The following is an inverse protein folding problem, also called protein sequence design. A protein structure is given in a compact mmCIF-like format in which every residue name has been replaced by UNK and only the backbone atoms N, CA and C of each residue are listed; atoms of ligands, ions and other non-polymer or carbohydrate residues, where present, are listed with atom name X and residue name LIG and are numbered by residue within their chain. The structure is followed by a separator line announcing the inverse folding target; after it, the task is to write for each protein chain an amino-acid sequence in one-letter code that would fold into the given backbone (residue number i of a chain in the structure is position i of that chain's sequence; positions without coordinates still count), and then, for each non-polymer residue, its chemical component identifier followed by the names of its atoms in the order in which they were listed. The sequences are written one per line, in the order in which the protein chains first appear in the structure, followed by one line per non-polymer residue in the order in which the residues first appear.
data_IF_020116669171
#
_entry.id   IF_020116669171
#
_cell.length_a   1.000
_cell.length_b   1.000
_cell.length_c   1.000
_cell.angle_alpha   90.00
_cell.angle_beta   90.00
_cell.angle_gamma   90.00
#
_symmetry.space_group_name_H-M   'P 1'
#
loop_
_entity.id
_entity.type
_entity.pdbx_description
1 polymer ?
#
# COMPACT_ATOMS: atom_id res chain seq x y z
N UNK A 1 14.78 -4.95 49.67
CA UNK A 1 15.23 -6.14 49.50
C UNK A 1 14.88 -6.34 47.75
N UNK A 2 16.41 -6.51 47.31
CA UNK A 2 16.23 -6.86 45.82
C UNK A 2 15.78 -8.20 45.29
N UNK A 3 16.01 -8.75 46.26
CA UNK A 3 15.74 -10.69 46.27
C UNK A 3 13.86 -10.48 46.08
N UNK A 4 13.46 -10.10 46.80
CA UNK A 4 11.95 -10.13 47.08
C UNK A 4 11.24 -9.41 45.48
N UNK A 5 12.02 -8.69 44.73
CA UNK A 5 11.36 -8.27 44.16
C UNK A 5 11.50 -8.62 42.77
N UNK A 6 12.96 -9.60 42.74
CA UNK A 6 13.82 -10.36 41.93
C UNK A 6 12.90 -11.99 42.55
N UNK A 7 12.32 -12.18 42.92
CA UNK A 7 11.44 -13.41 42.91
C UNK A 7 10.32 -13.11 42.33
N UNK A 8 9.59 -11.72 42.88
CA UNK A 8 8.40 -11.28 42.46
C UNK A 8 7.87 -11.19 41.13
N UNK A 9 9.15 -10.76 40.37
CA UNK A 9 9.61 -10.77 38.84
C UNK A 9 9.03 -12.06 38.83
N UNK A 10 10.01 -13.28 39.25
CA UNK A 10 10.13 -14.60 38.02
C UNK A 10 8.62 -15.43 38.64
N UNK A 11 8.52 -15.36 39.44
CA UNK A 11 6.83 -15.51 39.65
C UNK A 11 5.65 -15.20 39.07
N UNK A 12 5.16 -14.07 38.48
CA UNK A 12 4.76 -13.52 37.59
C UNK A 12 5.09 -13.86 36.54
N UNK A 13 6.55 -13.92 36.04
CA UNK A 13 7.32 -13.58 35.02
C UNK A 13 7.20 -15.15 33.99
N UNK A 14 6.04 -16.15 34.23
CA UNK A 14 6.05 -17.33 33.53
C UNK A 14 6.23 -17.04 31.84
N UNK A 15 7.07 -17.83 30.87
CA UNK A 15 7.23 -17.28 29.91
C UNK A 15 5.41 -17.25 29.17
N UNK A 16 5.11 -16.30 28.08
CA UNK A 16 4.30 -16.03 28.30
C UNK A 16 4.07 -16.54 26.53
N UNK A 17 2.41 -17.30 26.76
CA UNK A 17 2.29 -18.39 25.75
C UNK A 17 0.84 -17.89 25.07
N UNK A 18 0.44 -16.84 25.00
CA UNK A 18 -0.57 -16.24 24.88
C UNK A 18 -0.70 -15.43 23.63
N UNK A 19 0.59 -14.41 24.12
CA UNK A 19 0.97 -13.48 22.85
C UNK A 19 0.89 -14.08 21.32
N UNK A 20 1.18 -13.30 20.02
CA UNK A 20 1.64 -13.75 19.07
C UNK A 20 2.84 -14.03 18.73
N UNK A 21 3.70 -15.00 18.40
CA UNK A 21 4.92 -14.89 18.63
C UNK A 21 5.92 -14.03 17.76
N UNK A 22 7.28 -13.67 17.93
CA UNK A 22 7.72 -12.71 17.40
C UNK A 22 9.01 -12.98 17.05
N UNK A 23 9.78 -11.97 16.57
CA UNK A 23 11.46 -12.20 15.73
C UNK A 23 11.85 -12.18 16.87
N UNK A 24 11.54 -11.70 17.93
CA UNK A 24 12.70 -11.30 18.85
C UNK A 24 12.97 -12.73 19.95
N UNK A 25 11.81 -13.61 19.53
CA UNK A 25 11.30 -15.10 20.86
C UNK A 25 12.34 -16.31 20.08
N UNK A 26 12.22 -16.88 20.75
CA UNK A 26 13.31 -18.00 20.60
C UNK A 26 14.45 -18.29 20.21
N UNK A 27 14.95 -19.08 20.28
CA UNK A 27 16.40 -19.42 19.64
C UNK A 27 17.00 -19.00 18.26
N UNK A 28 18.62 -18.65 18.27
CA UNK A 28 19.34 -17.90 17.07
C UNK A 28 18.52 -18.18 15.46
N UNK A 29 17.99 -19.70 15.59
CA UNK A 29 17.49 -20.30 14.31
C UNK A 29 15.45 -19.75 14.10
N UNK A 30 15.07 -18.80 14.54
CA UNK A 30 14.13 -18.52 14.87
C UNK A 30 14.05 -17.19 13.69
N UNK A 31 14.47 -17.24 12.79
CA UNK A 31 14.44 -16.07 11.26
C UNK A 31 13.09 -15.59 11.18
N UNK A 32 11.93 -14.80 11.87
CA UNK A 32 10.54 -14.10 11.26
C UNK A 32 11.29 -13.22 10.73
N UNK A 33 10.00 -12.53 9.53
CA UNK A 33 10.51 -11.39 9.21
C UNK A 33 9.47 -10.07 10.01
N UNK A 34 9.08 -9.39 9.50
CA UNK A 34 8.29 -8.41 10.17
C UNK A 34 7.03 -7.79 9.10
N UNK A 35 6.97 -8.94 7.85
CA UNK A 35 6.13 -8.08 6.70
C UNK A 35 6.47 -7.65 5.79
N UNK A 36 7.90 -7.03 5.92
CA UNK A 36 8.61 -6.07 4.58
C UNK A 36 8.34 -7.39 3.24
N UNK A 37 8.25 -6.79 2.57
CA UNK A 37 8.38 -7.27 0.75
C UNK A 37 9.79 -7.87 0.79
N UNK A 38 10.03 -8.94 0.03
CA UNK A 38 11.09 -9.56 -0.20
C UNK A 38 11.90 -8.73 -1.33
N UNK A 39 12.87 -8.23 -1.42
CA UNK A 39 13.26 -7.05 -2.76
C UNK A 39 14.58 -7.56 -3.52
N UNK A 40 15.12 -8.70 -2.53
CA UNK A 40 16.10 -9.48 -2.59
C UNK A 40 16.34 -11.15 -3.33
N UNK A 41 17.15 -11.32 -4.03
CA UNK A 41 16.97 -13.04 -4.66
C UNK A 41 18.25 -13.66 -3.93
N UNK A 42 18.17 -14.98 -3.42
CA UNK A 42 19.04 -15.40 -2.75
C UNK A 42 19.62 -16.43 -3.23
N UNK A 43 21.64 -16.13 -3.50
CA UNK A 43 22.34 -17.07 -4.17
C UNK A 43 23.19 -17.49 -3.67
N UNK A 44 23.88 -18.68 -3.51
CA UNK A 44 24.64 -19.09 -2.95
C UNK A 44 24.97 -18.33 -0.90
N UNK A 45 24.26 -18.10 -0.74
CA UNK A 45 23.90 -17.34 0.57
C UNK A 45 24.37 -16.03 0.78
N UNK A 46 24.45 -15.61 -0.44
CA UNK A 46 24.15 -14.33 -0.70
C UNK A 46 22.69 -13.76 -0.85
N UNK A 47 22.65 -12.34 -0.49
CA UNK A 47 21.48 -11.61 -1.36
C UNK A 47 21.57 -10.42 -2.53
N UNK A 48 21.06 -11.17 -3.30
CA UNK A 48 21.46 -9.56 -4.79
C UNK A 48 20.14 -8.96 -4.48
N UNK A 49 20.27 -7.34 -4.19
CA UNK A 49 19.44 -6.55 -4.68
C UNK A 49 18.82 -6.47 -5.95
N UNK A 50 17.87 -6.76 -6.71
CA UNK A 50 17.50 -6.42 -7.84
C UNK A 50 16.67 -5.02 -7.90
N UNK A 51 16.88 -4.37 -9.05
CA UNK A 51 16.40 -2.97 -9.09
C UNK A 51 15.05 -2.75 -9.16
N UNK A 52 14.67 -3.85 -10.19
CA UNK A 52 13.03 -3.88 -10.55
C UNK A 52 12.40 -4.12 -9.15
N UNK A 53 12.53 -4.94 -8.73
CA UNK A 53 12.08 -5.27 -7.05
C UNK A 53 11.53 -3.90 -6.45
N UNK A 54 12.79 -3.09 -6.85
CA UNK A 54 12.21 -1.60 -5.60
C UNK A 54 11.59 -0.72 -5.81
N UNK A 55 10.29 -0.95 -5.04
CA UNK A 55 8.84 0.63 -5.66
C UNK A 55 9.79 1.82 -5.24
N UNK A 56 9.57 2.17 -6.43
CA UNK A 56 9.37 3.68 -6.54
C UNK A 56 8.41 4.80 -6.66
N UNK A 57 9.15 5.79 -5.33
CA UNK A 57 7.58 6.76 -5.19
C UNK A 57 8.08 7.97 -6.48
N UNK A 58 7.23 8.10 -7.53
CA UNK A 58 7.02 8.76 -9.05
C UNK A 58 6.59 10.16 -8.09
N UNK A 59 6.89 11.31 -7.87
CA UNK A 59 6.68 12.36 -7.37
C UNK A 59 6.56 13.53 -8.31
N UNK A 60 5.09 14.30 -8.67
CA UNK A 60 5.16 15.07 -9.40
C UNK A 60 5.41 16.42 -9.04
N UNK A 61 5.99 17.79 -10.41
CA UNK A 61 6.44 18.58 -9.59
C UNK A 61 4.89 19.59 -9.47
N UNK A 62 5.16 20.31 -7.59
CA UNK A 62 3.81 20.79 -7.52
C UNK A 62 4.02 22.36 -7.25
N UNK A 63 4.61 23.02 -7.72
CA UNK A 63 5.01 24.41 -8.31
C UNK A 63 3.56 24.79 -9.30
N UNK A 64 3.12 25.46 -8.35
CA UNK A 64 1.97 26.08 -8.72
C UNK A 64 0.45 25.75 -8.60
N UNK A 65 0.45 24.53 -7.86
CA UNK A 65 -0.60 23.63 -7.76
C UNK A 65 -1.69 24.24 -6.59
N UNK A 66 -2.46 24.41 -6.94
CA UNK A 66 -3.94 25.04 -6.13
C UNK A 66 -4.90 24.10 -5.09
N UNK A 67 -4.26 22.76 -5.61
CA UNK A 67 -5.59 21.90 -4.50
C UNK A 67 -4.63 21.63 -3.35
N UNK A 68 -5.98 21.77 -2.29
CA UNK A 68 -5.41 21.69 -1.40
C UNK A 68 -6.03 20.17 -0.11
N UNK A 69 -5.46 20.16 0.76
CA UNK A 69 -6.07 18.32 1.11
C UNK A 69 -7.65 18.57 2.08
N UNK A 70 -7.71 19.91 1.64
CA UNK A 70 -9.33 20.60 2.63
C UNK A 70 -9.79 21.48 1.85
N UNK A 71 -11.38 21.30 1.69
CA UNK A 71 -12.16 22.00 1.01
C UNK A 71 -12.84 22.35 1.83
N UNK A 72 -13.43 24.21 1.71
CA UNK A 72 -14.18 24.53 2.46
C UNK A 72 -15.26 24.41 2.64
N UNK A 73 -16.14 24.54 3.83
CA UNK A 73 -17.50 24.19 4.48
C UNK A 73 -18.38 24.33 3.66
N UNK A 74 -18.19 25.84 3.24
CA UNK A 74 -19.26 26.81 2.24
C UNK A 74 -19.83 26.24 0.77
N UNK A 75 -19.18 25.30 0.34
CA UNK A 75 -18.98 24.51 -1.01
C UNK A 75 -20.62 23.73 -0.81
N UNK A 76 -21.82 23.43 -1.58
CA UNK A 76 -22.99 22.83 -1.42
C UNK A 76 -22.23 21.60 -1.77
N UNK A 77 -23.18 20.70 -0.69
CA UNK A 77 -23.48 19.73 -1.18
C UNK A 77 -23.63 18.52 -2.79
N UNK A 78 -22.36 17.96 -2.50
CA UNK A 78 -22.51 16.96 -4.24
C UNK A 78 -22.93 15.63 -4.17
N UNK A 79 -23.61 15.15 -4.52
CA UNK A 79 -24.40 13.40 -4.54
C UNK A 79 -23.25 13.10 -5.93
N UNK A 80 -22.44 12.26 -5.81
CA UNK A 80 -21.41 11.75 -6.67
C UNK A 80 -22.47 9.98 -6.46
N UNK A 81 -23.07 9.80 -7.59
CA UNK A 81 -23.61 8.61 -8.54
C UNK A 81 -22.26 7.67 -8.88
N UNK A 82 -22.53 6.39 -8.40
CA UNK A 82 -20.76 5.45 -8.92
C UNK A 82 -21.25 5.68 -10.70
N UNK A 83 -19.78 5.68 -11.09
CA UNK A 83 -19.40 5.74 -12.38
C UNK A 83 -19.77 4.82 -12.90
N UNK A 84 -20.25 4.06 -14.12
CA UNK A 84 -20.54 2.93 -14.67
C UNK A 84 -19.12 2.94 -15.95
N UNK A 85 -19.29 1.69 -16.02
CA UNK A 85 -18.11 1.93 -18.02
C UNK A 85 -19.18 2.11 -18.92
N UNK A 86 -20.47 2.68 -19.09
CA UNK A 86 -21.01 2.99 -20.16
C UNK A 86 -20.67 4.65 -20.02
N UNK A 87 -20.93 5.44 -18.84
CA UNK A 87 -20.66 6.72 -18.47
C UNK A 87 -19.47 6.95 -18.65
N UNK A 88 -18.01 6.41 -18.83
CA UNK A 88 -16.95 6.59 -19.29
C UNK A 88 -16.76 6.07 -21.00
N UNK A 89 -17.49 5.34 -21.34
CA UNK A 89 -17.71 5.34 -23.07
C UNK A 89 -18.27 6.45 -23.70
N UNK A 90 -19.31 6.62 -22.65
CA UNK A 90 -20.24 7.53 -23.60
C UNK A 90 -19.74 9.22 -23.55
N UNK A 91 -18.34 9.61 -22.56
CA UNK A 91 -17.76 10.70 -22.18
C UNK A 91 -16.47 10.79 -23.28
N UNK A 92 -15.74 9.81 -22.82
CA UNK A 92 -14.36 9.93 -23.74
C UNK A 92 -14.76 8.73 -25.03
N UNK A 93 -14.97 8.03 -25.55
CA UNK A 93 -14.79 7.27 -26.49
C UNK A 93 -16.27 7.63 -27.47
N UNK A 94 -16.70 7.80 -27.29
CA UNK A 94 -17.96 7.69 -28.29
C UNK A 94 -18.02 8.88 -29.35
N UNK A 95 -17.76 9.91 -28.63
CA UNK A 95 -17.37 11.32 -29.27
C UNK A 95 -16.55 10.80 -30.43
N UNK A 96 -15.60 10.68 -30.34
CA UNK A 96 -14.51 10.22 -31.12
C UNK A 96 -15.01 9.07 -32.68
N UNK A 97 -15.45 7.77 -31.77
CA UNK A 97 -15.88 7.09 -32.49
C UNK A 97 -17.23 7.64 -33.50
N UNK A 98 -17.78 8.36 -33.23
CA UNK A 98 -19.03 8.84 -34.06
C UNK A 98 -18.59 9.76 -34.99
N UNK A 99 -17.61 10.55 -34.78
CA UNK A 99 -16.89 11.41 -35.59
C UNK A 99 -16.33 10.24 -36.81
N UNK A 100 -15.23 9.41 -36.66
CA UNK A 100 -14.50 8.35 -37.22
C UNK A 100 -16.07 7.70 -37.91
N UNK A 101 -16.90 7.32 -37.25
CA UNK A 101 -17.76 6.68 -38.29
C UNK A 101 -18.44 7.49 -39.04
N UNK A 102 -18.56 8.84 -38.95
CA UNK A 102 -19.41 9.82 -39.94
C UNK A 102 -18.25 10.42 -41.37
N UNK A 103 -16.91 10.31 -40.73
CA UNK A 103 -15.85 10.32 -41.67
C UNK A 103 -15.42 9.23 -42.57
N UNK A 104 -16.60 7.90 -42.62
CA UNK A 104 -16.12 6.81 -42.94
C UNK A 104 -15.41 5.91 -42.96
N UNK A 105 -14.13 6.18 -41.74
CA UNK A 105 -13.07 5.41 -42.00
C UNK A 105 -13.27 4.09 -40.96
N UNK A 106 -14.33 4.05 -40.37
CA UNK A 106 -14.89 2.94 -39.75
C UNK A 106 -16.54 2.67 -40.30
N UNK A 107 -16.33 1.09 -40.74
CA UNK A 107 -17.64 0.63 -40.86
C UNK A 107 -17.88 -0.60 -39.49
N UNK A 108 -19.15 -1.01 -39.45
CA UNK A 108 -19.77 -1.56 -38.69
C UNK A 108 -18.79 -3.10 -38.50
#
# INVERSE_FOLDING_TARGET
MPLVSGIIRGLIRGADRSRPWNSKMGTKYNRMGRGAPELVQFKKGKRIVMRNYIPQYIVPDLTGFELKPYVTPKVPEVHCNPVTPKDIFDVCCAPEIEAQFKEGEISE
#
